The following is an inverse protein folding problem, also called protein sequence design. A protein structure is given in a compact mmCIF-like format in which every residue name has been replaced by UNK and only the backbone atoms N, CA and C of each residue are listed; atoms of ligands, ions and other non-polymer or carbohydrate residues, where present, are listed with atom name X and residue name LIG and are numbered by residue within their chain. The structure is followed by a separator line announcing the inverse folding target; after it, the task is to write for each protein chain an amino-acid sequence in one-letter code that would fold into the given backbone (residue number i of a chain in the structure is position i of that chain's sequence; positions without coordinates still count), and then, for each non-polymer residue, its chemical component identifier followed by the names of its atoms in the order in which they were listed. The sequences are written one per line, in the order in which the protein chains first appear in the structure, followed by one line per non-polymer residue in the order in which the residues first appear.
data_IF_798036974523
#
_entry.id   IF_798036974523
#
_cell.length_a   1.000
_cell.length_b   1.000
_cell.length_c   1.000
_cell.angle_alpha   90.00
_cell.angle_beta   90.00
_cell.angle_gamma   90.00
#
_symmetry.space_group_name_H-M   'P 1'
#
loop_
_entity.id
_entity.type
_entity.pdbx_description
1 polymer ?
#
# COMPACT_ATOMS: atom_id res chain seq x y z
N UNK A 1 -3.12 5.40 -9.71
CA UNK A 1 -4.08 4.52 -8.61
C UNK A 1 -2.79 4.81 -7.50
N UNK A 2 -2.60 3.90 -7.09
CA UNK A 2 -1.45 3.65 -5.87
C UNK A 2 -2.07 2.92 -4.42
N UNK A 3 -1.33 2.75 -3.58
CA UNK A 3 -1.41 2.47 -2.12
C UNK A 3 -0.74 3.55 -0.85
N UNK A 4 -1.57 3.42 -0.13
CA UNK A 4 -0.87 3.81 1.41
C UNK A 4 -0.57 3.00 2.16
N UNK A 5 0.37 2.48 3.35
CA UNK A 5 1.04 2.48 4.19
C UNK A 5 0.69 2.91 5.56
N UNK A 6 -0.51 2.68 5.63
CA UNK A 6 -0.52 3.73 7.82
C UNK A 6 -0.65 2.63 8.78
N UNK A 7 0.43 3.37 9.78
CA UNK A 7 0.15 2.82 11.57
C UNK A 7 -1.28 2.94 11.62
N UNK A 8 -1.82 2.47 12.62
CA UNK A 8 -2.91 3.13 14.14
C UNK A 8 -1.96 2.46 15.05
N UNK A 9 -1.89 3.52 15.27
CA UNK A 9 -1.43 2.85 17.21
C UNK A 9 -2.48 4.42 18.42
N UNK A 10 -3.46 3.46 19.38
CA UNK A 10 -4.12 3.71 19.73
C UNK A 10 -5.43 4.20 18.90
N UNK A 11 -5.58 6.08 19.54
CA UNK A 11 -6.52 6.37 18.44
C UNK A 11 -5.78 7.29 17.41
N UNK A 12 -4.40 7.47 17.46
CA UNK A 12 -3.78 7.65 16.38
C UNK A 12 -3.37 7.31 14.91
N UNK A 13 -3.65 8.04 13.82
CA UNK A 13 -3.42 7.48 12.68
C UNK A 13 -2.23 8.14 11.59
N UNK A 14 -1.23 7.52 11.40
CA UNK A 14 -0.32 7.95 10.34
C UNK A 14 0.12 7.16 9.55
N UNK A 15 0.16 7.90 7.99
CA UNK A 15 0.74 7.63 6.78
C UNK A 15 2.16 7.39 6.85
N UNK A 16 2.75 6.03 6.73
CA UNK A 16 4.47 5.74 6.83
C UNK A 16 4.68 5.93 5.39
N UNK A 17 3.86 5.16 4.46
CA UNK A 17 4.51 5.23 2.84
C UNK A 17 3.45 5.33 1.95
N UNK A 18 3.96 5.93 0.59
CA UNK A 18 2.61 5.78 -0.35
C UNK A 18 3.48 5.73 -1.63
N UNK A 19 2.29 4.85 -2.44
CA UNK A 19 2.75 5.16 -3.86
C UNK A 19 2.16 5.04 -4.93
N UNK A 20 2.42 5.69 -5.99
CA UNK A 20 1.26 6.36 -6.84
C UNK A 20 1.72 6.05 -8.14
N UNK A 21 1.34 5.93 -8.82
CA UNK A 21 1.59 5.60 -10.77
C UNK A 21 0.05 6.35 -11.26
N UNK A 22 0.36 6.93 -12.42
CA UNK A 22 -0.09 7.36 -12.97
C UNK A 22 -0.62 6.47 -14.38
N UNK A 23 -1.91 6.20 -14.67
CA UNK A 23 -2.30 4.76 -15.13
C UNK A 23 -2.99 5.29 -16.76
N UNK A 24 -2.73 4.68 -17.95
CA UNK A 24 -3.42 4.91 -18.97
C UNK A 24 -4.79 5.07 -19.62
N UNK A 25 -5.39 6.19 -19.96
CA UNK A 25 -6.66 6.16 -19.95
C UNK A 25 -7.38 4.86 -20.89
N UNK A 26 -6.64 4.67 -21.36
CA UNK A 26 -7.07 2.84 -22.30
C UNK A 26 -7.05 1.62 -21.04
N UNK A 27 -8.04 1.13 -20.62
CA UNK A 27 -8.07 0.42 -19.79
C UNK A 27 -7.59 -1.03 -20.13
N UNK A 28 -7.55 -1.34 -20.94
CA UNK A 28 -6.73 -2.64 -21.57
C UNK A 28 -5.14 -2.45 -21.55
N UNK A 29 -4.90 -1.03 -21.77
CA UNK A 29 -3.25 -0.90 -21.60
C UNK A 29 -3.06 -0.23 -20.13
N UNK A 30 -3.39 -0.52 -18.66
CA UNK A 30 -3.51 -0.33 -17.66
C UNK A 30 -3.36 -0.71 -16.73
N UNK A 31 -2.02 -1.30 -16.92
CA UNK A 31 -1.45 -2.11 -16.18
C UNK A 31 0.07 -1.45 -15.46
N UNK A 32 0.03 -1.29 -14.38
CA UNK A 32 1.56 -1.17 -13.72
C UNK A 32 1.01 -1.77 -11.95
N UNK A 33 2.71 -2.18 -11.93
CA UNK A 33 2.71 -2.44 -10.76
C UNK A 33 3.27 -1.07 -9.60
N UNK A 34 3.07 -1.33 -8.24
CA UNK A 34 3.27 -0.24 -7.52
C UNK A 34 4.33 -0.60 -6.19
N UNK A 35 5.42 -0.29 -6.49
CA UNK A 35 6.16 -1.18 -5.15
C UNK A 35 7.10 0.08 -4.14
N UNK A 36 6.77 0.19 -2.89
CA UNK A 36 7.40 1.47 -2.14
C UNK A 36 7.87 0.48 -0.70
N UNK A 37 8.96 1.17 -0.16
CA UNK A 37 9.86 -0.05 1.46
C UNK A 37 10.39 0.99 1.78
N UNK A 38 10.31 0.96 3.54
CA UNK A 38 10.95 1.82 4.01
C UNK A 38 11.27 1.35 5.57
N UNK A 39 12.30 1.78 6.27
CA UNK A 39 11.75 1.71 7.80
C UNK A 39 11.42 2.58 8.56
N UNK A 40 10.28 1.38 9.77
CA UNK A 40 9.89 2.47 10.12
C UNK A 40 10.08 1.92 11.59
N UNK A 41 9.91 3.11 12.62
CA UNK A 41 9.20 2.52 14.44
C UNK A 41 8.00 1.69 14.25
N UNK A 42 7.77 0.98 14.98
CA UNK A 42 6.29 0.30 15.10
C UNK A 42 6.46 0.03 16.94
N UNK A 43 5.61 0.94 17.11
CA UNK A 43 5.44 0.81 18.75
C UNK A 43 4.57 -0.75 19.07
N UNK A 44 4.79 -1.54 20.12
CA UNK A 44 3.77 -3.01 20.18
C UNK A 44 2.39 -2.36 20.29
N UNK A 45 1.88 -3.47 19.61
CA UNK A 45 0.47 -2.85 19.70
C UNK A 45 -0.06 -2.16 18.33
N UNK A 46 0.47 -1.56 17.76
CA UNK A 46 0.76 -1.08 16.50
C UNK A 46 -0.19 -1.86 15.46
N UNK A 47 -1.08 -1.25 14.40
CA UNK A 47 -1.59 -2.31 13.25
C UNK A 47 -1.27 -0.99 12.28
N UNK A 48 -0.86 -1.93 10.94
CA UNK A 48 -0.37 -2.05 9.95
C UNK A 48 -1.26 -2.30 8.71
N UNK A 49 -1.67 -1.09 8.20
CA UNK A 49 -2.88 -1.43 7.16
C UNK A 49 -1.79 -1.00 5.62
N UNK A 50 -3.04 -1.91 4.39
CA UNK A 50 -2.24 -1.24 3.25
C UNK A 50 -3.37 -0.92 2.92
N UNK A 51 -3.96 0.06 2.10
CA UNK A 51 -4.78 1.08 1.93
C UNK A 51 -4.72 1.15 0.23
N UNK A 52 -5.67 1.27 -0.51
CA UNK A 52 -6.31 1.48 -1.71
C UNK A 52 -7.28 2.86 -1.67
N UNK A 53 -6.71 4.02 -2.05
CA UNK A 53 -7.87 5.40 -1.88
C UNK A 53 -8.24 5.17 -2.81
N UNK A 54 -9.37 3.98 -3.30
CA UNK A 54 -10.51 4.20 -4.04
C UNK A 54 -11.24 2.97 -4.32
N UNK A 55 -13.15 3.35 -4.24
CA UNK A 55 -13.58 2.66 -3.72
C UNK A 55 -13.68 1.09 -4.43
N UNK A 56 -13.78 0.89 -5.33
CA UNK A 56 -13.71 -0.05 -6.52
C UNK A 56 -12.36 -0.17 -7.19
N UNK A 57 -11.00 -0.24 -6.31
CA UNK A 57 -10.05 -0.73 -6.92
C UNK A 57 -9.63 -1.89 -8.17
N UNK A 58 -9.36 -1.57 -9.30
CA UNK A 58 -9.24 -3.17 -10.00
C UNK A 58 -7.66 -3.33 -9.51
N UNK A 59 -7.83 -4.52 -9.13
CA UNK A 59 -6.43 -5.06 -8.78
C UNK A 59 -5.71 -6.46 -9.04
N UNK A 60 -4.92 -6.91 -9.49
CA UNK A 60 -4.13 -8.46 -9.18
C UNK A 60 -4.26 -9.05 -8.05
N UNK A 61 -4.79 -9.59 -7.70
CA UNK A 61 -4.41 -10.49 -6.37
C UNK A 61 -3.37 -12.10 -5.98
N UNK A 62 -2.75 -11.40 -7.51
CA UNK A 62 -1.85 -12.88 -7.47
C UNK A 62 -0.83 -12.52 -6.86
N UNK A 63 -0.37 -13.89 -6.06
CA UNK A 63 0.13 -12.82 -4.97
C UNK A 63 2.06 -12.68 -5.51
N UNK A 64 2.54 -13.36 -6.65
CA UNK A 64 3.81 -12.14 -7.06
C UNK A 64 3.48 -11.15 -7.49
N UNK A 65 2.63 -10.63 -7.98
CA UNK A 65 2.48 -8.86 -8.28
C UNK A 65 1.65 -7.72 -6.76
N UNK A 66 0.94 -8.54 -6.14
CA UNK A 66 0.43 -8.11 -5.32
C UNK A 66 0.64 -8.60 -3.63
N UNK A 67 1.37 -7.84 -2.76
CA UNK A 67 1.84 -8.32 -1.55
C UNK A 67 2.27 -7.54 -0.55
N UNK A 68 2.86 -8.03 0.75
CA UNK A 68 2.89 -7.06 2.04
C UNK A 68 4.17 -7.86 2.73
N UNK A 69 5.21 -7.20 3.22
CA UNK A 69 6.07 -8.02 3.99
C UNK A 69 6.93 -7.15 5.04
N UNK A 70 6.71 -7.68 6.06
CA UNK A 70 7.43 -6.48 7.01
C UNK A 70 9.03 -7.68 7.78
N UNK A 71 9.89 -7.22 8.02
CA UNK A 71 11.34 -7.92 8.47
C UNK A 71 11.58 -6.89 9.69
N UNK A 72 11.80 -7.49 10.51
CA UNK A 72 12.62 -6.97 12.32
C UNK A 72 13.94 -6.67 12.07
N UNK A 73 14.52 -5.81 11.96
CA UNK A 73 16.20 -5.46 11.72
C UNK A 73 16.73 -5.83 13.28
#
# INVERSE_FOLDING_TARGET
MGHVIRKRFDDNETNLLKCMKNMPANKTLALNTCYTAGVQYLESGSVVELLIPRKDAEISLLPHATFMGLYRL
#
